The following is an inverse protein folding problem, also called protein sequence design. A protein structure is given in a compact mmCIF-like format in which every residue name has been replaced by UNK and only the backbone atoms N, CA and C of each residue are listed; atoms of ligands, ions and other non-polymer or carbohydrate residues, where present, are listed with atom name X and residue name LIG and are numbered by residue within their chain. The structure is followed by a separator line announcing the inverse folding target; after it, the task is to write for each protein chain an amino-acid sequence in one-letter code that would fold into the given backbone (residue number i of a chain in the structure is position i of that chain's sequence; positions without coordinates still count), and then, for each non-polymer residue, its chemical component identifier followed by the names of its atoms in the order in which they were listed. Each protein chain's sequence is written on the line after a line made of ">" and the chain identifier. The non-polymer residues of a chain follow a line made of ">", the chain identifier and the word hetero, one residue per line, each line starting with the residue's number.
data_IF_567640013391
#
_entry.id   IF_567640013391
#
_cell.length_a   1.000
_cell.length_b   1.000
_cell.length_c   1.000
_cell.angle_alpha   90.00
_cell.angle_beta   90.00
_cell.angle_gamma   90.00
#
_symmetry.space_group_name_H-M   'P 1'
#
loop_
_entity.id
_entity.type
_entity.pdbx_description
1 polymer ?
#
# COMPACT_ATOMS: atom_id res chain seq x y z
N UNK A 1 -25.78 -25.17 -18.63
CA UNK A 1 -26.39 -23.40 -18.37
C UNK A 1 -25.35 -23.46 -16.47
N UNK A 2 -23.59 -23.59 -16.87
CA UNK A 2 -22.97 -23.74 -15.70
C UNK A 2 -23.04 -22.55 -15.67
N UNK A 3 -23.61 -22.24 -14.20
CA UNK A 3 -22.82 -20.57 -13.33
C UNK A 3 -21.55 -20.42 -12.75
N UNK A 4 -20.40 -20.28 -13.81
CA UNK A 4 -19.16 -19.77 -13.37
C UNK A 4 -19.51 -18.84 -11.55
N UNK A 5 -19.51 -19.27 -10.98
CA UNK A 5 -18.95 -18.59 -9.03
C UNK A 5 -17.79 -17.68 -9.66
N UNK A 6 -17.65 -16.64 -10.27
CA UNK A 6 -17.02 -15.69 -10.61
C UNK A 6 -16.49 -15.11 -9.07
N UNK A 7 -15.41 -16.21 -8.09
CA UNK A 7 -14.99 -15.46 -6.84
C UNK A 7 -14.14 -14.48 -6.98
N UNK A 8 -14.98 -13.60 -7.08
CA UNK A 8 -14.07 -11.87 -6.76
C UNK A 8 -13.01 -11.61 -6.29
N UNK A 9 -11.70 -11.61 -6.34
CA UNK A 9 -10.34 -11.54 -5.66
C UNK A 9 -11.25 -10.13 -5.45
N UNK A 10 -10.80 -10.61 -4.07
CA UNK A 10 -10.31 -8.89 -3.11
C UNK A 10 -9.21 -8.81 -2.36
N UNK A 11 -8.50 -8.22 -2.41
CA UNK A 11 -7.15 -7.89 -1.99
C UNK A 11 -7.45 -6.92 -1.19
N UNK A 12 -6.81 -6.68 0.47
CA UNK A 12 -7.08 -6.08 1.13
C UNK A 12 -6.48 -4.97 1.58
N UNK A 13 -6.72 -3.86 1.96
CA UNK A 13 -5.79 -2.47 1.97
C UNK A 13 -5.84 -2.03 3.27
N UNK A 14 -4.80 -2.00 3.85
CA UNK A 14 -4.95 -1.51 5.42
C UNK A 14 -4.13 -0.12 5.32
N UNK A 15 -5.00 1.29 5.62
CA UNK A 15 -4.19 2.62 5.05
C UNK A 15 -4.01 3.17 6.23
N UNK A 16 -3.59 3.77 6.75
CA UNK A 16 -3.15 4.86 8.18
C UNK A 16 -3.23 6.24 7.30
N UNK A 17 -4.25 7.35 7.72
CA UNK A 17 -4.08 8.74 7.09
C UNK A 17 -3.94 9.44 8.32
N UNK A 18 -3.08 10.01 8.11
CA UNK A 18 -2.19 11.43 9.12
C UNK A 18 -3.65 12.03 9.81
N UNK A 19 -3.44 12.17 11.11
CA UNK A 19 -4.39 11.99 11.90
C UNK A 19 -5.57 11.65 11.87
N UNK A 20 -5.48 10.08 11.63
CA UNK A 20 -6.42 9.24 12.39
C UNK A 20 -5.52 8.11 13.51
N UNK A 21 -5.97 7.96 14.26
CA UNK A 21 -5.85 6.59 15.40
C UNK A 21 -6.15 5.24 14.70
N UNK A 22 -6.78 5.04 13.96
CA UNK A 22 -7.15 3.60 13.65
C UNK A 22 -7.31 3.45 11.95
N UNK A 23 -6.70 2.31 11.07
CA UNK A 23 -6.42 2.39 10.07
C UNK A 23 -7.39 1.80 9.05
N UNK A 24 -7.92 2.64 7.90
CA UNK A 24 -8.98 2.05 7.36
C UNK A 24 -8.88 0.84 6.68
N UNK A 25 -9.86 -0.57 6.17
CA UNK A 25 -9.47 -2.01 5.84
C UNK A 25 -10.42 -1.32 4.30
N UNK A 26 -9.91 -1.43 3.16
CA UNK A 26 -10.78 -1.37 2.11
C UNK A 26 -10.27 -3.04 1.35
N UNK A 27 -11.32 -2.91 0.15
CA UNK A 27 -11.29 -4.62 -0.27
C UNK A 27 -10.98 -3.95 -1.84
N UNK A 28 -10.25 -3.95 -2.46
CA UNK A 28 -10.01 -3.94 -3.77
C UNK A 28 -10.29 -5.24 -4.98
N UNK A 29 -11.20 -5.05 -5.62
CA UNK A 29 -11.58 -6.28 -6.94
C UNK A 29 -10.57 -6.19 -7.85
N UNK A 30 -9.00 -6.28 -7.40
CA UNK A 30 -7.43 -6.12 -8.03
C UNK A 30 -7.11 -7.45 -7.46
N UNK A 31 -6.44 -8.11 -8.44
CA UNK A 31 -5.20 -9.47 -8.03
C UNK A 31 -4.00 -8.50 -7.73
N UNK A 32 -3.49 -8.60 -6.41
CA UNK A 32 -2.59 -8.28 -5.29
C UNK A 32 -1.44 -7.49 -5.87
N UNK A 33 -1.03 -8.21 -7.39
CA UNK A 33 0.32 -7.75 -7.83
C UNK A 33 -0.26 -7.27 -9.34
N UNK A 34 -1.55 -6.82 -9.42
CA UNK A 34 -1.66 -5.52 -10.10
C UNK A 34 -2.40 -4.40 -9.54
N UNK A 35 -2.19 -4.42 -8.86
CA UNK A 35 -2.69 -2.70 -7.75
C UNK A 35 -1.44 -1.68 -7.70
N UNK A 36 -1.71 -0.54 -8.42
CA UNK A 36 -1.24 0.13 -8.57
C UNK A 36 -1.26 1.55 -7.70
N UNK A 37 -0.48 2.60 -7.48
CA UNK A 37 -1.17 3.71 -6.59
C UNK A 37 -2.04 4.40 -7.17
N UNK A 38 -1.90 4.07 -8.42
CA UNK A 38 -3.77 5.01 -9.46
C UNK A 38 -4.87 4.29 -8.89
N UNK A 39 -5.37 2.92 -8.53
CA UNK A 39 -6.09 2.09 -8.03
C UNK A 39 -6.86 2.57 -6.50
N UNK A 40 -4.99 3.11 -5.97
CA UNK A 40 -5.50 3.19 -4.88
C UNK A 40 -5.79 4.67 -4.01
N UNK A 41 -4.95 5.54 -5.23
CA UNK A 41 -5.58 6.63 -4.39
C UNK A 41 -6.50 7.71 -4.60
N UNK A 42 -7.68 7.18 -5.54
CA UNK A 42 -8.50 7.83 -5.41
C UNK A 42 -9.60 7.53 -3.83
N UNK A 43 -9.05 6.01 -3.97
CA UNK A 43 -10.18 5.52 -2.56
C UNK A 43 -9.47 6.17 -1.12
N UNK A 44 -8.22 6.40 -1.06
CA UNK A 44 -7.69 6.61 -0.14
C UNK A 44 -7.83 8.44 0.40
N UNK A 45 -8.14 9.04 -0.96
CA UNK A 45 -8.46 10.55 -1.30
C UNK A 45 -10.37 10.70 -0.48
N UNK A 46 -11.16 9.71 -1.27
CA UNK A 46 -12.22 9.61 -0.80
C UNK A 46 -12.67 9.26 0.96
N UNK A 47 -11.71 8.58 1.16
CA UNK A 47 -11.56 8.30 2.93
C UNK A 47 -11.59 9.30 3.99
N UNK A 48 -10.00 9.81 3.22
CA UNK A 48 -9.87 11.04 4.13
C UNK A 48 -10.65 12.21 4.26
N UNK A 49 -11.87 12.71 3.43
CA UNK A 49 -12.67 13.44 3.32
C UNK A 49 -12.54 14.80 2.41
N UNK A 50 -13.29 15.54 2.35
CA UNK A 50 -13.04 16.79 1.15
C UNK A 50 -12.16 17.59 1.12
N UNK A 51 -11.66 17.66 2.77
CA UNK A 51 -10.40 18.44 3.07
C UNK A 51 -9.01 18.16 2.47
N UNK A 52 -9.03 16.74 2.14
CA UNK A 52 -7.83 16.66 0.94
C UNK A 52 -7.62 16.96 -0.30
N UNK A 53 -8.92 17.42 -0.59
CA UNK A 53 -8.66 18.40 -2.26
C UNK A 53 -8.02 19.42 -2.31
N UNK A 54 -7.79 19.65 -1.27
CA UNK A 54 -6.77 21.08 -1.28
C UNK A 54 -5.27 20.35 -1.29
N UNK A 55 -5.21 19.31 -1.39
CA UNK A 55 -3.81 19.05 -1.09
C UNK A 55 -3.77 17.67 -2.06
N UNK A 56 -4.24 17.15 -3.08
CA UNK A 56 -4.07 16.03 -3.61
C UNK A 56 -2.87 15.99 -4.35
N UNK A 57 -2.07 16.73 -4.85
CA UNK A 57 -0.72 16.88 -4.68
C UNK A 57 0.36 16.80 -3.71
N UNK A 58 0.19 16.56 -2.59
CA UNK A 58 1.46 16.92 -1.86
C UNK A 58 1.23 15.54 -0.95
N UNK A 59 0.45 14.73 -1.25
CA UNK A 59 0.08 13.26 -0.33
C UNK A 59 1.61 12.29 -0.77
N UNK A 60 2.38 12.14 0.31
CA UNK A 60 3.18 10.64 0.46
C UNK A 60 2.64 9.82 0.47
N UNK A 61 2.98 8.28 -0.11
CA UNK A 61 2.37 7.24 -0.14
C UNK A 61 3.38 6.03 0.21
N UNK A 62 3.71 5.94 1.30
CA UNK A 62 4.25 4.55 2.18
C UNK A 62 3.34 3.44 1.97
N UNK A 63 3.91 2.11 1.44
CA UNK A 63 3.44 0.68 1.52
C UNK A 63 4.91 -0.09 2.16
N UNK A 64 4.45 -0.66 3.28
CA UNK A 64 5.71 -1.52 3.96
C UNK A 64 5.56 -2.65 2.92
N UNK A 65 6.60 -3.12 2.88
CA UNK A 65 7.32 -4.47 2.36
C UNK A 65 8.59 -5.28 3.05
N UNK A 66 8.81 -6.83 2.99
CA UNK A 66 9.87 -7.03 3.48
C UNK A 66 10.94 -6.59 2.83
N UNK A 67 11.96 -6.36 3.38
CA UNK A 67 13.34 -5.94 3.37
C UNK A 67 13.99 -7.38 2.83
N UNK A 68 14.85 -7.14 1.69
CA UNK A 68 15.61 -8.06 0.61
C UNK A 68 16.73 -8.52 1.59
N UNK A 69 17.11 -9.33 1.82
CA UNK A 69 18.57 -10.03 2.99
C UNK A 69 19.76 -9.40 2.52
N UNK A 70 19.51 -8.78 1.06
CA UNK A 70 21.06 -8.37 0.34
C UNK A 70 20.89 -6.71 0.89
N UNK A 71 19.93 -5.80 0.94
CA UNK A 71 19.67 -4.97 1.67
C UNK A 71 20.26 -4.82 3.23
N UNK A 72 20.22 -6.00 4.15
CA UNK A 72 20.58 -6.03 5.56
C UNK A 72 22.00 -5.67 5.55
N UNK A 73 22.47 -6.07 4.55
CA UNK A 73 24.44 -5.87 4.77
C UNK A 73 24.77 -4.54 4.62
N UNK A 74 23.96 -3.70 4.72
CA UNK A 74 24.21 -2.34 5.01
C UNK A 74 23.80 -1.50 6.02
N UNK A 75 22.97 -2.37 6.93
CA UNK A 75 22.51 -1.41 8.30
C UNK A 75 23.11 -2.18 9.08
N UNK A 76 24.19 -2.97 9.30
CA UNK A 76 25.27 -3.90 9.98
C UNK A 76 26.19 -3.05 10.99
N UNK A 77 25.54 -2.03 11.84
CA UNK A 77 26.69 -1.09 12.71
C UNK A 77 26.73 -2.23 14.11
N UNK A 78 26.47 -3.68 13.82
CA UNK A 78 26.31 -4.67 14.75
C UNK A 78 25.54 -4.14 16.57
N UNK A 79 24.73 -3.37 16.37
CA UNK A 79 23.90 -3.00 17.94
C UNK A 79 22.34 -3.07 17.81
N UNK A 80 21.74 -3.22 16.71
CA UNK A 80 20.50 -2.98 16.14
C UNK A 80 19.65 -4.35 15.90
N UNK A 81 18.48 -5.38 16.39
CA UNK A 81 17.82 -5.61 15.22
C UNK A 81 17.44 -5.12 14.20
N UNK A 82 17.64 -5.97 13.26
CA UNK A 82 17.55 -5.69 11.93
C UNK A 82 15.58 -5.70 11.66
N UNK A 83 15.37 -4.19 11.09
CA UNK A 83 13.98 -4.61 11.17
C UNK A 83 13.78 -5.45 9.61
N UNK A 84 12.86 -6.01 9.72
CA UNK A 84 12.24 -7.21 9.10
C UNK A 84 11.81 -6.36 8.01
N UNK A 85 10.49 -4.78 8.11
CA UNK A 85 10.19 -4.27 7.16
C UNK A 85 10.55 -3.09 7.03
N UNK A 86 10.50 -2.43 5.84
CA UNK A 86 10.25 -1.33 5.69
C UNK A 86 9.10 -0.69 4.98
N UNK A 87 9.28 0.86 4.99
CA UNK A 87 8.16 1.45 4.14
C UNK A 87 8.61 1.87 3.19
N UNK A 88 8.21 1.78 1.74
CA UNK A 88 8.58 2.38 0.35
C UNK A 88 7.51 3.16 0.12
N UNK A 89 8.89 4.73 -0.42
CA UNK A 89 7.72 5.89 -0.77
C UNK A 89 7.51 5.35 -2.69
N UNK A 90 5.88 5.88 -3.12
CA UNK A 90 5.61 5.61 -4.12
C UNK A 90 5.40 6.89 -4.82
N UNK A 91 6.25 7.57 -6.18
CA UNK A 91 5.98 9.02 -5.95
C UNK A 91 5.16 8.80 -7.01
N UNK A 92 4.33 10.10 -6.87
CA UNK A 92 3.34 9.99 -8.39
C UNK A 92 3.74 9.88 -9.50
N UNK A 93 5.21 10.07 -9.68
CA UNK A 93 5.63 9.63 -11.26
C UNK A 93 5.57 8.13 -11.72
N UNK A 94 5.55 7.46 -10.59
CA UNK A 94 5.64 5.86 -10.47
C UNK A 94 4.06 5.16 -10.35
N UNK A 95 3.25 6.54 -10.39
CA UNK A 95 1.31 5.93 -10.07
C UNK A 95 1.27 4.49 -10.75
N UNK A 96 1.92 4.08 -11.90
CA UNK A 96 1.17 2.99 -12.26
C UNK A 96 1.97 1.71 -12.45
N UNK A 97 3.09 1.74 -10.96
CA UNK A 97 4.20 0.85 -10.67
C UNK A 97 3.36 -0.34 -10.01
N UNK A 98 3.32 -1.51 -10.15
CA UNK A 98 2.55 -2.03 -8.84
C UNK A 98 3.12 -1.97 -7.30
N UNK A 99 2.24 -1.32 -6.63
CA UNK A 99 2.49 -1.60 -4.90
C UNK A 99 3.38 -2.61 -4.20
N UNK A 100 4.19 -2.61 -3.41
CA UNK A 100 4.24 -3.92 -2.48
C UNK A 100 3.39 -4.26 -1.47
N UNK A 101 3.33 -5.31 -1.02
CA UNK A 101 2.27 -6.09 -0.37
C UNK A 101 2.92 -7.00 0.36
N UNK A 102 2.48 -7.69 0.86
CA UNK A 102 2.48 -8.37 2.76
C UNK A 102 1.60 -9.61 2.43
N UNK A 103 2.42 -10.72 1.97
CA UNK A 103 1.04 -12.26 1.81
C UNK A 103 -0.35 -12.18 1.56
N UNK A 104 -0.55 -10.91 0.34
CA UNK A 104 -1.34 -10.43 -0.26
C UNK A 104 -1.95 -9.22 -0.15
N UNK A 105 -1.62 -8.83 1.21
CA UNK A 105 -2.10 -7.63 1.79
C UNK A 105 -1.26 -6.59 1.31
N UNK A 106 -1.99 -5.02 0.95
CA UNK A 106 -0.92 -3.72 1.36
C UNK A 106 -1.43 -2.82 2.33
N UNK A 107 -0.49 -2.36 2.63
CA UNK A 107 -0.29 -1.88 3.97
C UNK A 107 0.47 -0.43 3.88
#
# INVERSE_FOLDING_TARGET
>A
STSSVTTSIKTPLACFIQNKDVPYMIHLNIPVECITLGDIKPRIHHLAGKNFDNQINECHYYFKRRIDPSEICLMNDGITSTPTYVYEEIDNEDIHTPVPHLDGTIV
#
